data_IF_999738582955
#
_entry.id   IF_999738582955
#
_cell.length_a   1.000
_cell.length_b   1.000
_cell.length_c   1.000
_cell.angle_alpha   90.00
_cell.angle_beta   90.00
_cell.angle_gamma   90.00
#
_symmetry.space_group_name_H-M   'P 1'
#
loop_
_entity.id
_entity.type
_entity.pdbx_description
1 polymer ?
#
# COMPACT_ATOMS: atom_id res chain seq x y z
N UNK A 1 -1.37 9.36 3.47
CA UNK A 1 -0.39 9.03 4.56
C UNK A 1 0.05 10.14 5.50
N UNK A 2 -0.05 10.54 6.71
CA UNK A 2 0.12 11.67 7.42
C UNK A 2 1.21 11.57 7.89
N UNK A 3 1.61 10.11 8.59
CA UNK A 3 3.19 10.62 9.36
C UNK A 3 3.49 9.09 9.43
N UNK A 4 4.08 9.07 8.17
CA UNK A 4 5.18 7.57 8.01
C UNK A 4 5.67 6.95 9.27
N UNK A 5 6.87 7.75 9.44
CA UNK A 5 7.56 7.13 10.97
C UNK A 5 6.58 6.66 11.91
N UNK A 6 5.30 7.24 12.19
CA UNK A 6 4.38 6.64 13.28
C UNK A 6 4.36 4.91 13.36
N UNK A 7 4.41 4.09 11.98
CA UNK A 7 5.12 2.37 12.03
C UNK A 7 6.06 2.60 12.76
N UNK A 8 7.22 3.08 12.50
CA UNK A 8 8.24 3.02 12.55
C UNK A 8 8.39 3.08 14.22
N UNK A 9 7.98 3.64 14.95
CA UNK A 9 7.78 4.52 16.21
C UNK A 9 7.13 3.28 17.29
N UNK A 10 5.55 2.77 16.67
CA UNK A 10 5.25 1.47 17.22
C UNK A 10 5.89 0.60 17.12
N UNK A 11 6.63 0.05 16.14
CA UNK A 11 7.18 -0.77 16.14
C UNK A 11 8.02 -1.30 17.05
N UNK A 12 9.47 0.05 17.40
CA UNK A 12 10.02 0.09 18.29
C UNK A 12 9.73 -0.16 19.71
N UNK A 13 8.50 0.54 19.95
CA UNK A 13 7.75 0.39 21.32
C UNK A 13 7.86 -1.02 21.56
N UNK A 14 6.97 -1.81 21.07
CA UNK A 14 6.63 -3.02 20.73
C UNK A 14 8.12 -3.98 20.92
N UNK A 15 9.10 -3.82 20.38
CA UNK A 15 10.48 -4.67 20.68
C UNK A 15 11.02 -4.13 21.99
N UNK A 16 10.61 -2.70 23.18
CA UNK A 16 10.90 -2.52 23.68
C UNK A 16 10.32 -3.38 24.82
N UNK A 17 8.93 -3.19 24.60
CA UNK A 17 7.60 -4.22 25.54
C UNK A 17 8.24 -5.61 25.43
N UNK A 18 8.88 -6.43 24.61
CA UNK A 18 9.45 -7.24 24.64
C UNK A 18 10.84 -7.78 24.62
N UNK A 19 11.61 -6.81 25.27
CA UNK A 19 12.74 -6.81 25.41
C UNK A 19 12.91 -6.47 27.03
N UNK A 20 12.46 -5.30 27.76
CA UNK A 20 12.61 -5.05 29.07
C UNK A 20 11.46 -6.05 29.82
N UNK A 21 10.00 -5.90 29.27
CA UNK A 21 8.92 -6.55 30.34
C UNK A 21 8.32 -5.58 31.00
N UNK A 22 7.47 -5.82 31.83
CA UNK A 22 6.65 -5.17 32.94
C UNK A 22 7.48 -4.83 34.10
N UNK A 23 7.19 -4.27 35.04
CA UNK A 23 6.85 -2.89 34.89
C UNK A 23 7.03 -1.78 33.71
N UNK A 24 8.64 -2.17 33.89
CA UNK A 24 9.73 -0.98 33.53
C UNK A 24 9.12 -0.73 31.68
N UNK A 25 8.86 -1.53 31.09
CA UNK A 25 8.18 -0.89 29.46
C UNK A 25 6.94 -0.16 29.04
N UNK A 26 6.27 -0.05 31.01
CA UNK A 26 5.16 1.25 30.48
C UNK A 26 5.87 2.47 30.15
N UNK A 27 6.24 2.83 30.60
CA UNK A 27 7.16 4.23 29.72
C UNK A 27 7.05 4.64 28.46
N UNK A 28 8.06 3.41 27.72
CA UNK A 28 7.67 2.89 26.19
C UNK A 28 6.18 2.97 25.92
N UNK A 29 5.36 2.09 26.82
CA UNK A 29 3.78 2.13 26.22
C UNK A 29 3.57 3.71 25.98
N UNK A 30 3.48 4.14 27.17
CA UNK A 30 3.15 5.92 27.19
C UNK A 30 3.53 6.31 26.33
N UNK A 31 4.93 6.24 26.27
CA UNK A 31 5.70 7.48 25.08
C UNK A 31 4.86 6.78 23.94
N UNK A 32 5.32 5.54 22.99
CA UNK A 32 4.34 5.28 21.89
C UNK A 32 2.94 5.92 22.16
N UNK A 33 1.99 5.89 22.79
CA UNK A 33 0.82 6.34 22.76
C UNK A 33 0.63 7.51 22.68
N UNK A 34 1.11 8.46 23.66
CA UNK A 34 1.65 10.02 22.91
C UNK A 34 1.98 9.92 21.73
N UNK A 35 3.19 9.76 21.09
CA UNK A 35 3.42 9.89 20.14
C UNK A 35 2.30 9.77 18.88
N UNK A 36 1.28 8.93 19.11
CA UNK A 36 0.53 8.42 18.38
C UNK A 36 -0.85 9.36 18.07
N UNK A 37 -0.51 9.66 19.25
CA UNK A 37 -2.35 10.35 20.04
C UNK A 37 -1.75 11.79 19.07
N UNK A 38 -0.76 12.55 18.97
CA UNK A 38 -0.58 13.71 18.81
C UNK A 38 -0.18 14.05 17.17
N UNK A 39 0.14 12.52 16.30
CA UNK A 39 0.42 12.56 15.06
C UNK A 39 -1.16 13.07 14.25
N UNK A 40 -0.80 13.43 13.26
CA UNK A 40 -1.51 14.50 12.16
C UNK A 40 -2.24 12.52 11.66
N UNK A 41 -3.61 12.70 11.86
CA UNK A 41 -4.66 11.73 11.68
C UNK A 41 -4.51 11.63 9.73
N UNK A 42 -5.07 10.07 9.62
CA UNK A 42 -4.69 9.79 8.26
C UNK A 42 -5.57 8.38 7.67
N UNK A 43 -6.59 8.63 7.41
CA UNK A 43 -7.31 7.03 6.84
C UNK A 43 -6.95 6.64 5.40
N UNK A 44 -6.19 7.70 4.63
CA UNK A 44 -6.59 7.63 2.90
C UNK A 44 -6.06 6.02 2.57
N UNK A 45 -5.02 5.60 3.19
CA UNK A 45 -4.22 3.96 3.10
C UNK A 45 -5.36 3.38 3.24
N UNK A 46 -5.72 2.93 4.25
CA UNK A 46 -6.85 2.30 5.01
C UNK A 46 -7.96 2.20 3.87
N UNK A 47 -8.62 3.18 4.17
CA UNK A 47 -9.93 3.04 2.81
C UNK A 47 -9.41 3.17 1.28
N UNK A 48 -8.27 3.48 1.02
CA UNK A 48 -7.85 3.29 -0.79
C UNK A 48 -7.75 1.85 -0.54
N UNK A 49 -6.91 0.58 0.34
CA UNK A 49 -6.45 -0.45 0.34
C UNK A 49 -8.71 -1.46 0.24
N UNK A 50 -9.25 -0.77 1.27
CA UNK A 50 -10.92 -1.28 1.63
C UNK A 50 -11.21 -1.43 0.03
N UNK A 51 -11.28 -0.39 -0.73
CA UNK A 51 -11.69 -0.32 -2.30
C UNK A 51 -11.34 -1.27 -3.10
N UNK A 52 -9.86 -0.95 -2.73
CA UNK A 52 -9.36 -1.86 -4.33
C UNK A 52 -9.65 -3.41 -3.61
N UNK A 53 -10.08 -3.66 -2.52
CA UNK A 53 -10.13 -5.36 -1.88
C UNK A 53 -11.52 -5.63 -2.32
N UNK A 54 -12.39 -4.58 -2.26
CA UNK A 54 -13.90 -4.37 -2.70
C UNK A 54 -13.89 -4.72 -4.39
N UNK A 55 -13.02 -4.15 -5.32
CA UNK A 55 -13.30 -4.13 -6.26
C UNK A 55 -12.69 -5.80 -6.72
N UNK A 56 -11.32 -6.35 -6.29
CA UNK A 56 -10.94 -7.66 -6.29
C UNK A 56 -12.56 -8.18 -6.24
N UNK A 57 -12.50 -8.60 -5.42
CA UNK A 57 -14.52 -9.35 -5.16
C UNK A 57 -14.96 -8.98 -5.90
N UNK A 58 -15.62 -7.85 -6.38
CA UNK A 58 -16.54 -7.74 -7.11
C UNK A 58 -15.76 -8.07 -8.67
N UNK A 59 -14.64 -8.13 -9.13
CA UNK A 59 -14.58 -8.48 -10.66
C UNK A 59 -13.23 -9.16 -11.01
N UNK A 60 -12.90 -10.10 -9.32
CA UNK A 60 -12.41 -11.44 -9.87
C UNK A 60 -11.53 -11.31 -10.49
N UNK A 61 -10.85 -12.40 -11.10
CA UNK A 61 -9.66 -12.19 -11.76
C UNK A 61 -9.49 -11.70 -13.39
N UNK A 62 -9.30 -10.32 -12.98
CA UNK A 62 -9.74 -9.44 -14.12
C UNK A 62 -8.20 -9.95 -14.64
N UNK A 63 -8.14 -9.75 -16.31
CA UNK A 63 -6.54 -10.04 -16.69
C UNK A 63 -5.51 -8.93 -16.48
N UNK A 64 -4.52 -9.23 -16.54
CA UNK A 64 -3.57 -8.74 -16.76
C UNK A 64 -2.82 -7.61 -17.71
N UNK A 65 -3.50 -6.17 -17.92
CA UNK A 65 -2.76 -5.88 -19.22
C UNK A 65 -1.36 -6.22 -19.78
N UNK A 66 -1.25 -6.31 -20.86
CA UNK A 66 0.31 -6.90 -21.68
C UNK A 66 1.16 -6.69 -21.67
N UNK A 67 1.28 -5.33 -21.45
CA UNK A 67 2.35 -4.16 -21.37
C UNK A 67 3.27 -4.45 -20.11
N UNK A 68 2.44 -4.80 -18.85
CA UNK A 68 3.02 -5.35 -17.55
C UNK A 68 3.11 -6.60 -17.12
N UNK A 69 2.82 -7.82 -17.98
CA UNK A 69 3.17 -8.88 -18.29
C UNK A 69 4.39 -8.89 -18.53
N UNK A 70 5.07 -10.44 -17.27
CA UNK A 70 6.47 -11.26 -17.54
C UNK A 70 6.84 -11.74 -19.04
N UNK A 71 7.24 -11.76 -19.93
CA UNK A 71 7.73 -12.49 -20.73
C UNK A 71 9.01 -13.32 -20.87
N UNK A 72 9.09 -14.67 -20.30
CA UNK A 72 10.43 -15.11 -20.02
C UNK A 72 10.51 -15.94 -20.72
N UNK A 73 9.56 -16.48 -22.07
CA UNK A 73 9.59 -17.36 -23.04
C UNK A 73 9.57 -16.84 -24.40
N UNK A 74 9.79 -17.62 -25.34
CA UNK A 74 10.14 -16.74 -26.61
C UNK A 74 8.71 -16.77 -27.55
N UNK A 75 8.08 -17.49 -26.80
CA UNK A 75 6.43 -17.72 -27.31
C UNK A 75 5.69 -16.51 -27.03
N UNK A 76 5.91 -16.18 -25.10
CA UNK A 76 5.12 -15.41 -24.87
C UNK A 76 5.89 -13.56 -25.55
N UNK A 77 6.91 -13.73 -26.09
CA UNK A 77 7.50 -12.18 -26.30
C UNK A 77 6.56 -12.42 -27.58
N UNK A 78 6.08 -13.54 -28.70
CA UNK A 78 6.13 -13.31 -29.69
C UNK A 78 4.47 -13.10 -29.76
N UNK A 79 3.50 -13.38 -28.50
CA UNK A 79 2.44 -12.47 -28.10
C UNK A 79 2.29 -11.43 -27.72
N UNK A 80 3.59 -10.80 -27.87
CA UNK A 80 3.53 -9.31 -27.76
C UNK A 80 3.83 -9.03 -25.76
N UNK A 81 3.94 -9.94 -25.03
CA UNK A 81 3.92 -10.33 -23.39
C UNK A 81 4.96 -9.35 -23.03
N UNK A 82 4.68 -8.18 -22.24
CA UNK A 82 5.50 -7.12 -21.81
C UNK A 82 6.38 -6.25 -23.04
N UNK A 83 5.27 -5.93 -24.19
CA UNK A 83 5.95 -5.10 -25.74
C UNK A 83 5.39 -3.97 -24.91
N UNK A 84 6.06 -3.36 -25.31
CA UNK A 84 6.11 -1.61 -24.61
C UNK A 84 6.00 -1.55 -23.32
N UNK A 85 6.86 -1.94 -22.71
CA UNK A 85 6.94 -2.35 -21.17
C UNK A 85 7.84 -0.99 -20.90
N UNK A 86 7.49 0.24 -19.88
CA UNK A 86 8.16 1.38 -19.71
C UNK A 86 8.10 1.39 -18.40
N UNK A 87 9.56 1.64 -17.52
CA UNK A 87 9.46 1.85 -16.43
C UNK A 87 9.13 2.22 -15.72
N UNK A 88 8.74 3.96 -15.98
CA UNK A 88 7.88 4.61 -15.33
C UNK A 88 6.67 5.17 -16.00
N UNK A 89 5.53 4.35 -16.70
CA UNK A 89 4.81 4.60 -17.76
C UNK A 89 3.81 5.97 -17.32
N UNK A 90 3.21 6.68 -18.08
CA UNK A 90 2.24 7.73 -17.34
C UNK A 90 1.05 7.51 -17.84
N UNK A 91 0.91 6.38 -18.36
CA UNK A 91 -0.80 5.24 -19.13
C UNK A 91 -0.81 4.41 -17.84
N UNK A 92 -2.19 4.32 -17.68
CA UNK A 92 -2.62 3.31 -16.68
C UNK A 92 -1.99 1.94 -16.66
N UNK A 93 -1.92 1.80 -15.41
CA UNK A 93 -1.67 -0.01 -15.25
C UNK A 93 -2.67 -0.77 -15.05
N UNK A 94 -4.04 -0.44 -14.54
CA UNK A 94 -4.92 -1.50 -14.44
C UNK A 94 -5.53 -2.15 -15.11
N UNK A 95 -6.41 -2.82 -14.79
CA UNK A 95 -7.15 -3.59 -15.71
C UNK A 95 -8.26 -2.67 -16.47
N UNK A 96 -8.65 -3.25 -17.98
CA UNK A 96 -9.24 -2.24 -18.44
C UNK A 96 -10.64 -1.65 -17.84
N UNK A 97 -11.43 -2.75 -17.36
CA UNK A 97 -12.29 -2.27 -16.26
C UNK A 97 -12.12 -1.40 -14.63
N UNK A 98 -11.12 -1.28 -14.41
CA UNK A 98 -10.65 -0.23 -13.68
C UNK A 98 -9.84 0.81 -14.21
N UNK A 99 -9.75 1.06 -15.33
CA UNK A 99 -8.92 2.08 -15.75
C UNK A 99 -9.79 3.30 -15.39
N UNK A 100 -8.88 4.42 -15.18
CA UNK A 100 -9.02 5.55 -14.46
C UNK A 100 -9.18 5.88 -12.66
N UNK A 101 -9.21 4.59 -12.50
CA UNK A 101 -9.82 4.00 -10.83
C UNK A 101 -8.54 4.88 -9.55
N UNK A 102 -8.65 5.58 -8.90
CA UNK A 102 -7.65 5.98 -7.53
C UNK A 102 -8.23 6.15 -6.72
N UNK A 103 -7.22 4.48 -5.78
CA UNK A 103 -7.73 4.27 -4.46
C UNK A 103 -7.19 5.42 -3.33
N UNK A 104 -5.85 5.70 -3.30
CA UNK A 104 -5.12 6.19 -2.80
C UNK A 104 -5.52 7.61 -2.93
N UNK A 105 -6.24 8.74 -2.21
CA UNK A 105 -6.58 10.08 -2.04
C UNK A 105 -5.61 10.63 -1.29
N UNK A 106 -5.17 11.84 -2.20
CA UNK A 106 -4.77 13.12 -1.06
C UNK A 106 -5.38 13.79 -0.45
N UNK A 107 -5.12 14.09 0.91
CA UNK A 107 -5.69 14.74 1.64
C UNK A 107 -6.34 16.24 1.38
N UNK A 108 -5.32 16.86 0.13
CA UNK A 108 -5.12 18.01 -0.32
C UNK A 108 -6.51 18.22 -1.25
N UNK A 109 -6.88 16.74 -1.70
CA UNK A 109 -8.48 16.90 -2.78
C UNK A 109 -10.03 16.98 -2.27
N UNK A 110 -9.72 16.92 -1.28
CA UNK A 110 -10.74 17.61 -0.29
C UNK A 110 -11.41 18.94 -0.12
#
# INVERSE_FOLDING_TARGET
MAQPTALVVANEVFRAVETIGLPECGINLAHGVAYLANCKKDRSAYEGFGKAMEDVKKFGNLPIPLKVRNAPSKLMKDLDYGKDYELYPKDDLLPDKLKGKKYLKNKDQQ
#
